data_IF_960733749046
#
_entry.id   IF_960733749046
#
_cell.length_a   1.000
_cell.length_b   1.000
_cell.length_c   1.000
_cell.angle_alpha   90.00
_cell.angle_beta   90.00
_cell.angle_gamma   90.00
#
_symmetry.space_group_name_H-M   'P 1'
#
loop_
_entity.id
_entity.type
_entity.pdbx_description
1 polymer ?
#
# COMPACT_ATOMS: atom_id res chain seq x y z
N UNK A 1 25.58 -9.90 -25.20
CA UNK A 1 24.29 -8.93 -25.29
C UNK A 1 24.35 -7.56 -25.31
N UNK A 2 23.37 -7.55 -26.22
CA UNK A 2 23.37 -6.00 -27.11
C UNK A 2 21.83 -6.08 -27.77
N UNK A 3 21.39 -4.96 -27.42
CA UNK A 3 19.78 -4.39 -27.96
C UNK A 3 19.95 -3.09 -27.93
N UNK A 4 18.87 -2.48 -28.43
CA UNK A 4 18.28 -1.32 -29.03
C UNK A 4 16.81 -1.04 -28.80
N UNK A 5 16.50 0.28 -27.90
CA UNK A 5 14.69 0.77 -27.64
C UNK A 5 14.57 2.04 -27.60
N UNK A 6 13.40 2.92 -27.52
CA UNK A 6 13.09 3.33 -27.18
C UNK A 6 13.37 4.10 -25.38
N UNK A 7 13.41 5.03 -25.34
CA UNK A 7 14.68 5.55 -23.70
C UNK A 7 12.94 5.79 -22.98
N UNK A 8 12.26 5.97 -23.50
CA UNK A 8 10.76 6.56 -22.29
C UNK A 8 10.34 4.62 -22.02
N UNK A 9 10.04 3.73 -23.11
CA UNK A 9 9.75 2.36 -22.59
C UNK A 9 11.12 2.01 -21.48
N UNK A 10 12.24 1.99 -21.86
CA UNK A 10 12.98 1.71 -21.10
C UNK A 10 12.92 2.12 -19.49
N UNK A 11 13.11 3.67 -19.81
CA UNK A 11 12.87 4.42 -18.33
C UNK A 11 11.84 3.40 -17.87
N UNK A 12 10.41 3.02 -17.79
CA UNK A 12 8.82 3.07 -17.26
C UNK A 12 9.89 1.39 -16.72
N UNK A 13 10.33 0.67 -17.52
CA UNK A 13 10.27 -0.96 -17.33
C UNK A 13 11.54 -0.47 -16.23
N UNK A 14 12.55 -0.13 -15.98
CA UNK A 14 13.53 0.47 -15.06
C UNK A 14 12.71 0.92 -13.92
N UNK A 15 11.91 1.54 -14.34
CA UNK A 15 11.36 2.33 -12.31
C UNK A 15 10.58 1.28 -11.89
N UNK A 16 9.82 0.44 -12.55
CA UNK A 16 8.58 -0.88 -12.46
C UNK A 16 9.49 -1.92 -12.03
N UNK A 17 10.58 -2.08 -12.09
CA UNK A 17 11.47 -3.30 -11.94
C UNK A 17 12.22 -2.42 -10.11
N UNK A 18 12.77 -1.37 -10.67
CA UNK A 18 13.31 -0.71 -9.26
C UNK A 18 12.17 -1.09 -8.04
N UNK A 19 10.90 -0.87 -8.09
CA UNK A 19 10.20 -0.30 -6.96
C UNK A 19 10.44 -1.83 -5.54
N UNK A 20 11.34 -2.61 -6.46
CA UNK A 20 11.71 -4.13 -5.60
C UNK A 20 12.50 -4.27 -4.86
N UNK A 21 13.94 -2.84 -4.91
CA UNK A 21 14.76 -2.81 -4.79
C UNK A 21 15.11 -1.65 -3.68
N UNK A 22 14.87 -2.53 -2.56
CA UNK A 22 15.09 -1.69 -1.43
C UNK A 22 15.99 -0.97 -0.66
N UNK A 23 17.46 -1.19 -1.14
CA UNK A 23 18.39 -1.10 -0.92
C UNK A 23 18.89 -1.24 0.24
N UNK A 24 18.54 -2.28 0.94
CA UNK A 24 18.79 -2.87 2.51
C UNK A 24 19.59 -4.44 2.62
N UNK A 25 19.73 -4.64 1.31
CA UNK A 25 20.09 -5.98 1.21
C UNK A 25 21.41 -6.45 1.58
N UNK A 26 22.15 -7.64 1.73
CA UNK A 26 23.72 -8.03 2.52
C UNK A 26 23.86 -8.35 1.13
N UNK A 27 23.22 -9.02 0.03
CA UNK A 27 23.25 -9.35 -1.41
C UNK A 27 24.02 -8.36 -2.22
N UNK A 28 24.98 -7.96 -2.38
CA UNK A 28 25.21 -6.74 -3.70
C UNK A 28 24.50 -6.52 -5.11
N UNK A 29 24.66 -8.01 -5.29
CA UNK A 29 23.58 -8.07 -6.28
C UNK A 29 21.97 -7.89 -6.38
N UNK A 30 21.50 -8.11 -5.93
CA UNK A 30 19.99 -7.36 -4.88
C UNK A 30 19.71 -5.83 -4.82
N UNK A 31 21.06 -4.99 -5.50
CA UNK A 31 20.94 -3.38 -4.84
C UNK A 31 21.19 -3.35 -6.36
N UNK A 32 20.98 -4.52 -7.20
CA UNK A 32 20.55 -4.22 -9.35
C UNK A 32 19.52 -4.68 -9.58
N UNK A 33 19.33 -4.20 -10.92
CA UNK A 33 18.54 -5.09 -11.42
C UNK A 33 19.10 -5.94 -12.63
N UNK A 34 18.28 -7.11 -12.29
CA UNK A 34 18.27 -8.57 -13.60
C UNK A 34 18.21 -8.10 -14.89
N UNK A 35 18.90 -7.50 -15.77
CA UNK A 35 18.46 -7.54 -17.66
C UNK A 35 18.78 -9.12 -18.10
N UNK A 36 17.87 -9.43 -18.69
CA UNK A 36 18.24 -10.31 -19.79
C UNK A 36 17.50 -10.27 -20.91
N UNK A 37 18.15 -10.47 -21.86
CA UNK A 37 17.33 -10.46 -23.64
C UNK A 37 17.69 -11.22 -24.20
N UNK A 38 16.54 -11.81 -24.63
CA UNK A 38 16.12 -12.99 -25.26
C UNK A 38 15.12 -13.26 -26.31
N UNK A 39 14.79 -13.63 -27.43
CA UNK A 39 13.91 -13.65 -28.50
C UNK A 39 13.24 -12.10 -28.85
N UNK A 40 13.59 -11.10 -28.51
CA UNK A 40 12.82 -9.67 -28.79
C UNK A 40 12.46 -9.16 -28.05
N UNK A 41 12.88 -9.37 -26.87
CA UNK A 41 12.13 -9.35 -25.29
C UNK A 41 13.07 -9.20 -24.37
N UNK A 42 13.36 -7.78 -24.01
CA UNK A 42 14.24 -7.95 -22.33
C UNK A 42 12.84 -8.06 -21.16
N UNK A 43 13.85 -9.14 -19.95
CA UNK A 43 13.30 -8.83 -18.58
C UNK A 43 13.84 -8.51 -18.35
N UNK A 44 13.65 -7.22 -16.84
CA UNK A 44 14.11 -7.03 -15.85
C UNK A 44 13.42 -6.80 -14.68
N UNK A 45 14.22 -7.73 -14.01
CA UNK A 45 13.98 -8.01 -12.40
C UNK A 45 14.93 -7.22 -11.29
N UNK A 46 13.89 -6.77 -10.74
CA UNK A 46 14.28 -6.30 -9.25
C UNK A 46 13.84 -7.30 -8.16
N UNK A 47 14.53 -7.44 -6.99
CA UNK A 47 13.74 -8.32 -6.06
C UNK A 47 14.93 -8.14 -4.47
N UNK A 48 13.99 -7.77 -3.25
CA UNK A 48 15.03 -7.79 -2.10
C UNK A 48 15.00 -9.31 -1.64
N UNK A 49 14.70 -10.28 -2.12
CA UNK A 49 13.90 -11.80 -1.91
C UNK A 49 12.63 -11.91 -1.42
N UNK A 50 11.88 -10.92 -0.74
CA UNK A 50 10.44 -11.06 -0.52
C UNK A 50 9.88 -10.65 -1.41
N UNK A 51 9.99 -9.61 -1.92
CA UNK A 51 9.32 -9.23 -3.17
C UNK A 51 10.19 -8.85 -4.23
N UNK A 52 9.64 -9.70 -5.66
CA UNK A 52 10.19 -9.53 -6.78
C UNK A 52 9.12 -8.82 -7.67
N UNK A 53 9.99 -7.89 -8.49
CA UNK A 53 9.04 -7.32 -9.84
C UNK A 53 9.78 -7.38 -10.98
N UNK A 54 9.05 -9.03 -12.43
CA UNK A 54 9.47 -9.06 -13.39
C UNK A 54 8.87 -7.83 -14.09
N UNK A 55 9.21 -7.25 -15.21
CA UNK A 55 8.87 -6.58 -16.68
C UNK A 55 9.33 -6.98 -17.51
N UNK A 56 8.58 -6.85 -18.27
CA UNK A 56 8.84 -7.21 -20.16
C UNK A 56 8.53 -6.48 -20.95
N UNK A 57 9.48 -5.75 -21.49
CA UNK A 57 9.50 -4.95 -22.89
C UNK A 57 10.20 -4.78 -23.90
N UNK A 58 9.53 -5.28 -24.78
CA UNK A 58 9.93 -5.79 -26.69
C UNK A 58 10.93 -4.61 -27.06
N UNK A 59 12.32 -5.41 -27.62
CA UNK A 59 13.28 -4.63 -27.78
C UNK A 59 14.18 -4.91 -29.34
N UNK A 60 14.87 -4.56 -30.07
CA UNK A 60 15.43 -4.87 -31.08
C UNK A 60 16.87 -5.70 -30.00
N UNK A 61 16.85 -6.94 -30.93
CA UNK A 61 18.04 -7.67 -30.38
C UNK A 61 19.05 -8.33 -30.97
N UNK A 62 20.06 -8.02 -30.89
CA UNK A 62 21.20 -8.13 -31.70
C UNK A 62 22.42 -9.42 -31.47
N UNK A 63 22.20 -9.08 -30.22
CA UNK A 63 22.82 -10.49 -29.40
C UNK A 63 22.53 -10.27 -27.59
N UNK A 64 21.86 -11.70 -27.66
CA UNK A 64 21.02 -12.47 -26.50
C UNK A 64 22.37 -12.39 -24.96
N UNK A 65 22.02 -12.40 -24.12
CA UNK A 65 22.74 -12.28 -22.60
C UNK A 65 22.11 -11.79 -21.54
N UNK A 66 22.22 -11.54 -20.44
CA UNK A 66 22.08 -11.15 -19.11
C UNK A 66 23.49 -10.59 -18.44
N UNK A 67 22.68 -9.49 -17.55
CA UNK A 67 23.40 -8.39 -16.84
C UNK A 67 22.89 -8.43 -15.66
N UNK A 68 23.96 -7.75 -14.69
CA UNK A 68 23.29 -7.25 -13.65
C UNK A 68 23.79 -5.85 -13.03
N UNK A 69 22.73 -4.61 -12.93
CA UNK A 69 23.29 -3.23 -12.98
C UNK A 69 23.02 -2.75 -11.60
N UNK A 70 23.41 -1.42 -11.34
CA UNK A 70 23.03 -1.00 -10.35
C UNK A 70 21.62 -0.11 -10.40
N UNK A 71 20.72 -0.49 -9.88
CA UNK A 71 19.75 -0.34 -10.03
C UNK A 71 18.97 1.74 -10.12
N UNK A 72 19.84 2.25 -8.58
CA UNK A 72 19.89 3.53 -8.70
C UNK A 72 20.66 4.08 -9.27
N UNK A 73 21.67 3.70 -9.59
CA UNK A 73 22.56 4.09 -11.08
C UNK A 73 22.20 4.34 -12.58
N UNK A 74 21.37 3.02 -12.99
CA UNK A 74 20.76 2.83 -13.97
C UNK A 74 19.35 4.23 -14.53
N UNK A 75 18.29 3.71 -13.15
CA UNK A 75 17.45 4.43 -13.54
C UNK A 75 17.92 5.73 -13.73
N UNK A 76 18.77 6.77 -12.90
CA UNK A 76 19.48 7.96 -13.14
C UNK A 76 20.03 8.49 -14.69
N UNK A 77 20.50 7.50 -15.11
CA UNK A 77 21.18 7.66 -16.35
C UNK A 77 20.31 7.28 -17.20
N UNK A 78 19.63 6.83 -17.33
CA UNK A 78 18.30 6.37 -18.31
C UNK A 78 17.35 7.98 -18.13
N UNK A 79 17.52 7.98 -17.13
CA UNK A 79 16.43 9.64 -16.85
C UNK A 79 16.72 10.60 -17.76
N UNK A 80 18.37 10.75 -17.25
CA UNK A 80 18.94 12.14 -18.00
C UNK A 80 19.48 11.80 -19.46
N UNK A 81 19.24 10.66 -20.10
CA UNK A 81 19.29 10.49 -21.53
C UNK A 81 18.41 11.55 -22.75
N UNK A 82 18.64 12.04 -23.30
CA UNK A 82 18.06 12.40 -24.34
C UNK A 82 16.82 11.75 -24.97
N UNK A 83 15.69 12.19 -25.29
CA UNK A 83 14.52 11.17 -25.24
C UNK A 83 15.00 10.87 -27.21
N UNK A 84 15.40 9.79 -27.32
CA UNK A 84 15.75 8.71 -28.24
C UNK A 84 16.16 7.61 -28.11
N UNK A 85 16.12 7.04 -29.34
CA UNK A 85 16.67 5.41 -28.93
C UNK A 85 18.13 5.42 -28.26
N UNK A 86 18.20 4.20 -27.59
CA UNK A 86 18.83 3.52 -26.59
C UNK A 86 19.48 2.57 -27.29
N UNK A 87 21.24 2.05 -27.39
CA UNK A 87 21.56 0.90 -27.49
C UNK A 87 22.66 1.01 -26.11
N UNK A 88 21.96 -0.65 -25.57
CA UNK A 88 23.00 -1.26 -24.45
C UNK A 88 23.55 -2.49 -25.05
N UNK A 89 24.99 -2.68 -24.82
CA UNK A 89 25.80 -3.44 -24.88
C UNK A 89 26.74 -4.00 -24.70
N UNK A 90 27.50 -5.36 -23.77
CA UNK A 90 28.34 -5.61 -23.21
C UNK A 90 29.52 -5.35 -23.58
N UNK A 91 30.37 -5.18 -23.08
CA UNK A 91 31.37 -5.34 -23.61
C UNK A 91 32.98 -5.71 -22.94
N UNK A 92 34.21 -6.09 -22.94
CA UNK A 92 35.23 -6.36 -22.35
C UNK A 92 35.59 -6.02 -20.60
N UNK A 93 36.18 -6.79 -19.99
CA UNK A 93 35.95 -6.41 -18.35
C UNK A 93 34.48 -6.21 -17.48
N UNK A 94 33.70 -7.10 -17.63
CA UNK A 94 32.67 -7.12 -17.40
C UNK A 94 31.70 -5.80 -17.10
N UNK A 95 32.02 -4.97 -18.70
CA UNK A 95 31.06 -3.48 -18.52
C UNK A 95 30.30 -4.01 -19.45
N UNK A 96 29.18 -3.08 -19.67
CA UNK A 96 28.06 -2.23 -20.76
C UNK A 96 28.35 -0.80 -20.78
N UNK A 97 28.43 -0.90 -22.16
CA UNK A 97 27.89 0.15 -23.07
C UNK A 97 26.73 0.75 -23.05
N UNK A 98 26.24 1.84 -22.65
CA UNK A 98 25.10 2.87 -23.16
C UNK A 98 25.07 4.04 -23.97
N UNK A 99 24.78 3.73 -25.07
CA UNK A 99 24.97 4.69 -26.16
C UNK A 99 23.51 5.09 -26.78
N UNK A 100 22.92 6.77 -26.75
CA UNK A 100 22.24 7.16 -26.89
C UNK A 100 22.78 8.99 -27.35
N UNK A 101 22.93 8.69 -29.02
CA UNK A 101 23.13 9.67 -29.86
C UNK A 101 24.28 10.17 -30.06
N UNK A 102 24.83 10.81 -28.72
CA UNK A 102 26.18 11.32 -28.99
C UNK A 102 26.73 11.09 -27.50
N UNK A 103 26.01 10.87 -26.23
CA UNK A 103 26.20 10.24 -25.02
C UNK A 103 26.71 8.99 -25.04
N UNK A 104 27.71 8.54 -24.77
CA UNK A 104 28.57 7.05 -24.12
C UNK A 104 28.86 7.12 -23.05
N UNK A 105 28.47 6.06 -22.10
CA UNK A 105 28.59 6.02 -20.71
C UNK A 105 28.83 4.05 -20.65
N UNK A 106 29.80 3.78 -19.47
CA UNK A 106 30.16 2.46 -19.74
C UNK A 106 29.99 2.14 -17.84
N UNK A 107 29.24 1.26 -17.37
CA UNK A 107 28.75 1.01 -16.29
C UNK A 107 29.65 -0.91 -16.11
N UNK A 108 29.86 -0.84 -14.72
CA UNK A 108 30.54 -2.01 -14.71
C UNK A 108 29.29 -3.13 -14.36
N UNK A 109 29.10 -4.37 -14.97
CA UNK A 109 27.82 -4.95 -13.93
C UNK A 109 28.19 -6.09 -13.08
N UNK A 110 27.21 -6.57 -12.22
CA UNK A 110 27.88 -7.64 -11.36
C UNK A 110 27.04 -9.46 -12.01
N UNK A 111 27.84 -10.35 -11.53
CA UNK A 111 27.30 -11.82 -12.24
C UNK A 111 26.09 -11.73 -12.32
N UNK A 112 25.25 -12.31 -13.73
CA UNK A 112 23.65 -12.80 -13.41
C UNK A 112 23.70 -13.87 -13.01
N UNK A 113 24.59 -14.56 -13.02
CA UNK A 113 24.12 -15.84 -12.05
C UNK A 113 24.32 -15.60 -10.18
N UNK A 114 24.75 -15.02 -9.66
CA UNK A 114 24.86 -14.36 -8.42
C UNK A 114 23.05 -13.77 -8.10
N UNK A 115 22.57 -13.39 -9.30
CA UNK A 115 20.79 -13.42 -8.82
C UNK A 115 20.36 -14.47 -8.68
N UNK A 116 19.24 -14.33 -7.38
CA UNK A 116 18.42 -15.40 -7.03
C UNK A 116 17.33 -15.55 -7.96
N UNK A 117 16.79 -17.16 -8.73
CA UNK A 117 16.14 -17.23 -9.34
C UNK A 117 14.96 -17.19 -8.33
N UNK A 118 13.56 -16.62 -9.80
CA UNK A 118 12.37 -16.13 -8.66
C UNK A 118 11.10 -17.43 -8.69
N UNK A 119 10.71 -17.68 -7.86
CA UNK A 119 9.74 -19.28 -7.45
C UNK A 119 9.01 -19.28 -8.31
N UNK A 120 8.74 -20.64 -9.13
CA UNK A 120 7.88 -20.99 -9.75
C UNK A 120 6.74 -21.29 -9.43
N UNK A 121 5.35 -20.02 -9.72
CA UNK A 121 4.50 -20.06 -9.09
C UNK A 121 3.20 -21.09 -10.44
N UNK A 122 2.33 -22.10 -9.99
CA UNK A 122 1.81 -22.95 -10.59
C UNK A 122 0.50 -21.81 -10.53
N UNK A 123 0.34 -20.80 -12.05
CA UNK A 123 -1.13 -20.05 -12.15
C UNK A 123 -2.88 -21.07 -12.60
N UNK A 124 -2.89 -21.98 -11.40
CA UNK A 124 -4.07 -23.16 -11.54
C UNK A 124 -5.15 -22.44 -11.27
N UNK A 125 -5.02 -21.24 -10.29
CA UNK A 125 -6.04 -20.97 -8.98
C UNK A 125 -6.13 -19.39 -9.24
N UNK A 126 -6.64 -19.04 -9.90
CA UNK A 126 -6.49 -17.36 -10.69
C UNK A 126 -7.55 -16.81 -10.04
N UNK A 127 -7.64 -15.96 -8.93
CA UNK A 127 -8.54 -14.89 -8.78
C UNK A 127 -8.60 -13.62 -9.36
N UNK A 128 -9.17 -13.18 -10.30
CA UNK A 128 -9.27 -12.14 -11.05
C UNK A 128 -9.66 -11.30 -10.52
N UNK A 129 -9.83 -9.54 -10.68
CA UNK A 129 -10.20 -8.45 -10.41
C UNK A 129 -9.83 -7.98 -10.62
N UNK A 130 -10.98 -6.51 -11.24
CA UNK A 130 -10.30 -4.80 -12.00
C UNK A 130 -9.37 -4.55 -10.93
N UNK A 131 -8.28 -3.91 -12.04
CA UNK A 131 -7.25 -3.06 -10.55
C UNK A 131 -7.29 -1.81 -10.20
N UNK A 132 -8.25 -0.77 -10.48
CA UNK A 132 -8.97 0.42 -10.20
C UNK A 132 -9.71 -0.11 -8.45
N UNK A 133 -9.97 -1.58 -8.54
CA UNK A 133 -11.28 -1.99 -7.82
C UNK A 133 -10.28 -2.60 -6.44
N UNK A 134 -9.48 -2.76 -6.84
CA UNK A 134 -8.00 -3.59 -5.60
C UNK A 134 -7.08 -2.49 -4.86
N UNK A 135 -7.03 -1.75 -5.73
CA UNK A 135 -5.99 -0.15 -5.45
C UNK A 135 -6.92 0.50 -4.70
N UNK A 136 -8.10 0.64 -4.80
CA UNK A 136 -9.03 1.24 -4.31
C UNK A 136 -9.30 0.70 -2.55
N UNK A 137 -9.84 -1.19 -2.45
CA UNK A 137 -9.78 -1.47 -1.44
C UNK A 137 -8.63 -1.53 -0.65
N UNK A 138 -7.29 -1.37 -1.21
CA UNK A 138 -5.82 -1.55 -0.70
C UNK A 138 -5.91 0.11 0.34
N UNK A 139 -5.55 1.05 -1.01
CA UNK A 139 -5.50 2.06 0.05
C UNK A 139 -6.60 2.13 1.02
N UNK A 140 -7.93 1.70 1.17
CA UNK A 140 -8.67 1.86 1.82
C UNK A 140 -8.36 1.10 3.49
N UNK A 141 -7.12 0.50 3.29
CA UNK A 141 -6.99 -0.53 4.46
C UNK A 141 -5.45 -0.10 5.23
N UNK A 142 -4.62 -0.22 4.33
CA UNK A 142 -2.70 -0.51 4.62
C UNK A 142 -2.56 0.38 5.24
N UNK A 143 -3.58 2.11 5.56
CA UNK A 143 -2.85 2.96 6.48
C UNK A 143 -2.95 2.09 7.93
N UNK A 144 -3.85 1.49 8.34
CA UNK A 144 -4.19 0.68 9.59
C UNK A 144 -3.14 -0.39 10.10
N UNK A 145 -2.17 -0.66 9.41
CA UNK A 145 -0.79 -2.33 9.53
C UNK A 145 -0.18 -1.51 10.52
N UNK A 146 0.06 -2.54 11.45
CA UNK A 146 1.24 -2.43 12.19
C UNK A 146 2.71 -1.79 11.90
N UNK A 147 3.24 -0.91 12.37
CA UNK A 147 4.20 0.07 11.32
C UNK A 147 5.92 -0.73 12.76
N UNK A 148 5.16 -1.56 13.92
CA UNK A 148 6.57 -2.07 14.40
C UNK A 148 6.79 -3.88 14.23
N UNK A 149 7.06 -4.17 14.44
CA UNK A 149 7.68 -5.84 14.07
C UNK A 149 7.35 -6.74 14.88
N UNK A 150 6.81 -6.43 16.38
CA UNK A 150 6.44 -6.97 17.68
C UNK A 150 5.65 -8.66 17.22
N UNK A 151 4.62 -7.83 16.42
CA UNK A 151 3.32 -9.06 15.70
C UNK A 151 3.24 -8.46 14.43
N UNK A 152 4.41 -9.90 13.86
CA UNK A 152 4.66 -9.30 12.24
C UNK A 152 3.39 -9.74 11.52
N UNK A 153 2.34 -9.86 11.85
CA UNK A 153 1.33 -10.78 10.84
C UNK A 153 0.49 -9.11 10.82
N UNK A 154 0.39 -8.39 11.81
CA UNK A 154 -0.05 -7.27 11.81
C UNK A 154 0.66 -6.06 10.88
N UNK A 155 2.24 -6.16 10.18
CA UNK A 155 2.47 -5.54 9.40
C UNK A 155 2.13 -5.89 7.66
N UNK A 156 0.90 -6.20 7.79
CA UNK A 156 0.55 -6.80 6.32
C UNK A 156 -1.10 -6.54 6.60
N UNK A 157 -1.47 -7.00 5.42
CA UNK A 157 -3.05 -6.66 5.17
C UNK A 157 -3.64 -8.34 4.69
N UNK A 158 -4.74 -8.59 5.68
CA UNK A 158 -5.40 -9.86 5.82
C UNK A 158 -6.27 -9.30 4.13
N UNK A 159 -5.82 -10.32 3.29
CA UNK A 159 -6.18 -10.67 1.74
C UNK A 159 -7.96 -12.20 2.15
N UNK A 160 -8.79 -11.86 2.58
CA UNK A 160 -9.93 -13.12 2.94
C UNK A 160 -11.32 -13.08 1.38
N UNK A 161 -10.94 -13.91 0.61
CA UNK A 161 -12.56 -14.00 0.11
C UNK A 161 -13.07 -15.50 1.12
N UNK A 162 -14.77 -15.41 1.30
CA UNK A 162 -14.85 -16.07 1.85
C UNK A 162 -16.94 -15.45 1.47
N UNK A 163 -17.45 -16.37 1.04
CA UNK A 163 -19.05 -16.21 0.92
C UNK A 163 -18.91 -15.54 -0.50
N UNK A 164 -18.36 -14.91 -1.56
CA UNK A 164 -18.41 -14.31 -2.13
C UNK A 164 -18.41 -12.92 -2.15
N UNK A 165 -17.43 -12.76 -0.95
CA UNK A 165 -17.17 -11.39 -0.80
C UNK A 165 -15.54 -11.21 -0.45
N UNK A 166 -14.96 -10.69 -0.98
CA UNK A 166 -13.50 -10.26 -1.10
C UNK A 166 -13.58 -9.06 0.56
N UNK A 167 -12.50 -9.71 1.27
CA UNK A 167 -12.20 -8.47 2.27
C UNK A 167 -10.80 -8.17 2.78
N UNK A 168 -10.77 -6.73 2.45
CA UNK A 168 -8.68 -6.54 3.28
C UNK A 168 -9.28 -6.12 4.47
N UNK A 169 -8.41 -6.90 5.38
CA UNK A 169 -8.51 -6.25 6.56
C UNK A 169 -7.10 -5.44 7.23
N UNK A 170 -6.61 -4.84 7.66
CA UNK A 170 -5.34 -4.20 8.73
C UNK A 170 -6.11 -3.55 10.07
N UNK A 171 -4.89 -4.03 11.07
CA UNK A 171 -5.32 -3.94 12.01
C UNK A 171 -3.79 -3.71 12.92
N UNK A 172 -3.76 -2.95 13.79
CA UNK A 172 -2.26 -2.13 14.61
C UNK A 172 -2.61 -2.03 16.00
N UNK A 173 -3.85 -2.74 16.40
CA UNK A 173 -4.19 -2.75 17.65
C UNK A 173 -4.51 -1.68 18.52
N UNK A 174 -4.71 -0.39 17.79
CA UNK A 174 -5.32 0.85 18.07
C UNK A 174 -6.63 1.06 17.09
N UNK A 175 -6.42 0.43 15.73
CA UNK A 175 -7.46 0.92 15.31
C UNK A 175 -7.60 -0.43 14.19
N UNK A 176 -8.56 -0.69 13.45
CA UNK A 176 -9.11 -1.36 12.53
C UNK A 176 -9.56 -0.58 10.93
N UNK A 177 -9.34 -1.03 10.35
CA UNK A 177 -10.17 -0.84 8.47
C UNK A 177 -9.96 -2.07 7.85
N UNK A 178 -11.59 -2.04 7.29
CA UNK A 178 -11.87 -3.44 6.79
C UNK A 178 -12.84 -2.73 5.65
N UNK A 179 -12.28 -3.22 4.10
CA UNK A 179 -12.92 -3.18 2.65
C UNK A 179 -13.64 -4.18 2.46
N UNK A 180 -14.54 -4.42 1.85
CA UNK A 180 -15.38 -5.46 1.60
C UNK A 180 -16.08 -5.00 -0.14
N UNK A 181 -16.10 -5.90 -0.87
CA UNK A 181 -16.35 -5.77 -2.10
C UNK A 181 -17.11 -8.11 -2.56
N UNK A 182 -18.30 -7.11 -3.22
CA UNK A 182 -18.88 -8.82 -3.89
C UNK A 182 -17.94 -8.98 -5.16
N UNK A 183 -17.83 -10.43 -5.40
CA UNK A 183 -16.79 -10.72 -6.30
C UNK A 183 -17.51 -12.06 -6.58
N UNK A 184 -17.74 -12.12 -8.36
CA UNK A 184 -18.22 -13.22 -8.53
C UNK A 184 -17.14 -14.22 -8.81
N UNK A 185 -16.80 -14.99 -7.97
CA UNK A 185 -15.91 -16.33 -7.25
C UNK A 185 -16.06 -16.55 -6.04
N UNK A 186 -15.94 -18.20 -6.28
CA UNK A 186 -16.26 -19.29 -4.85
C UNK A 186 -15.12 -19.84 -3.79
N UNK A 187 -14.19 -18.92 -4.99
CA UNK A 187 -12.48 -19.27 -3.86
C UNK A 187 -12.73 -18.56 -2.94
N UNK A 188 -12.51 -19.88 -1.48
CA UNK A 188 -11.79 -19.51 -0.49
C UNK A 188 -10.46 -18.95 -0.55
N UNK A 189 -10.22 -17.73 0.00
CA UNK A 189 -8.52 -17.33 0.47
C UNK A 189 -8.80 -16.89 1.86
N UNK A 190 -7.55 -17.20 2.63
CA UNK A 190 -7.63 -16.15 4.00
C UNK A 190 -5.44 -16.29 3.52
N UNK A 191 -5.04 -15.04 3.39
CA UNK A 191 -3.87 -15.27 3.30
C UNK A 191 -3.35 -13.37 3.74
N UNK A 192 -2.39 -13.48 4.62
CA UNK A 192 -1.96 -11.77 5.27
C UNK A 192 -0.92 -11.51 4.13
N UNK A 193 -0.70 -10.36 2.99
CA UNK A 193 -0.22 -9.59 2.60
C UNK A 193 0.89 -9.14 3.10
N UNK A 194 1.94 -8.77 2.76
CA UNK A 194 2.94 -7.69 3.60
C UNK A 194 2.43 -5.97 2.91
N UNK A 195 2.84 -5.15 4.17
CA UNK A 195 2.69 -3.40 3.55
C UNK A 195 3.38 -3.36 2.49
N UNK A 196 4.47 -3.51 2.69
CA UNK A 196 5.43 -3.26 1.70
C UNK A 196 5.23 -3.69 0.30
N UNK A 197 4.97 -4.71 -0.14
CA UNK A 197 4.55 -5.40 -0.79
C UNK A 197 2.84 -4.60 -1.57
N UNK A 198 1.91 -4.26 -0.97
CA UNK A 198 0.85 -3.80 -1.29
C UNK A 198 1.43 -1.83 -1.37
N UNK A 199 2.15 -1.38 -0.77
CA UNK A 199 2.81 -0.02 -1.24
C UNK A 199 3.42 -0.12 -2.53
N UNK A 200 3.77 -1.13 -3.12
CA UNK A 200 4.47 -1.63 -4.74
C UNK A 200 3.44 -1.51 -5.45
N UNK A 201 2.42 -2.60 -5.14
CA UNK A 201 1.30 -3.10 -6.12
C UNK A 201 0.46 -1.61 -6.48
N UNK A 202 0.18 -1.09 -5.10
CA UNK A 202 -0.66 0.18 -5.42
C UNK A 202 0.22 1.26 -6.22
N UNK A 203 1.31 1.13 -6.41
CA UNK A 203 2.08 2.25 -7.77
C UNK A 203 2.07 1.41 -9.05
N UNK A 204 2.11 0.19 -8.96
CA UNK A 204 1.72 -0.30 -10.25
C UNK A 204 0.31 -0.76 -10.79
N UNK A 205 -0.42 -0.67 -9.67
CA UNK A 205 -2.11 -1.13 -10.70
C UNK A 205 -2.33 -0.02 -11.27
N UNK A 206 -3.07 0.02 -12.53
CA UNK A 206 -3.34 1.31 -13.49
C UNK A 206 -4.80 1.80 -12.77
N UNK A 207 -5.74 2.08 -13.88
CA UNK A 207 -7.41 2.86 -13.22
C UNK A 207 -8.24 2.18 -14.12
N UNK A 208 -7.75 1.11 -15.06
CA UNK A 208 -8.29 0.36 -15.90
C UNK A 208 -7.87 -1.28 -15.74
N UNK A 209 -8.45 -2.27 -16.75
CA UNK A 209 -7.94 -3.28 -16.91
C UNK A 209 -8.38 -4.05 -15.29
N UNK A 210 -7.66 -5.41 -15.25
CA UNK A 210 -7.86 -6.45 -14.79
C UNK A 210 -6.00 -6.94 -14.52
N UNK A 211 -6.24 -7.61 -12.54
CA UNK A 211 -4.85 -8.28 -12.41
C UNK A 211 -5.94 -9.66 -12.11
N UNK A 212 -4.69 -10.52 -12.34
CA UNK A 212 -4.78 -12.15 -12.07
C UNK A 212 -3.44 -12.01 -10.90
N UNK A 213 -4.47 -12.72 -9.85
CA UNK A 213 -4.03 -13.12 -8.76
C UNK A 213 -3.91 -14.35 -8.41
N UNK A 214 -2.47 -15.43 -7.98
CA UNK A 214 -2.48 -16.23 -7.68
C UNK A 214 -1.90 -16.63 -6.26
N UNK A 215 -2.65 -17.45 -4.94
CA UNK A 215 -2.01 -18.09 -4.05
C UNK A 215 -1.38 -18.99 -3.78
N UNK A 216 -0.20 -19.20 -3.61
CA UNK A 216 0.40 -20.44 -3.14
C UNK A 216 0.45 -20.45 -1.20
N UNK A 217 0.50 -21.76 -1.24
CA UNK A 217 1.24 -21.75 -0.01
C UNK A 217 1.48 -20.62 0.94
N UNK A 218 3.24 -19.98 0.05
CA UNK A 218 4.03 -18.92 0.94
C UNK A 218 3.95 -17.96 -0.06
N UNK A 219 3.87 -17.62 -1.20
CA UNK A 219 3.44 -16.68 -1.87
C UNK A 219 1.98 -16.43 -2.45
N UNK A 220 2.63 -14.77 -3.11
CA UNK A 220 1.47 -14.33 -3.78
C UNK A 220 1.55 -13.74 -5.02
N UNK A 221 1.49 -14.32 -6.22
CA UNK A 221 1.36 -13.39 -7.67
C UNK A 221 0.79 -13.18 -7.97
N UNK A 222 1.10 -11.04 -8.38
CA UNK A 222 -0.04 -10.31 -9.42
C UNK A 222 0.34 -9.89 -10.67
N UNK A 223 -0.19 -10.82 -11.49
CA UNK A 223 -0.37 -11.33 -12.62
C UNK A 223 -0.72 -9.61 -13.56
N UNK A 224 -0.39 -8.50 -14.16
CA UNK A 224 -0.75 -7.72 -15.11
C UNK A 224 -0.59 -7.17 -16.49
N UNK A 225 0.11 -8.98 -17.00
CA UNK A 225 0.34 -8.89 -18.16
C UNK A 225 1.67 -8.94 -18.86
N UNK A 226 2.28 -8.14 -18.73
CA UNK A 226 3.25 -7.50 -19.06
C UNK A 226 4.64 -7.42 -18.00
N UNK A 227 4.30 -7.35 -16.16
CA UNK A 227 4.70 -6.88 -15.39
C UNK A 227 4.26 -8.10 -14.32
N UNK A 228 4.92 -8.98 -13.55
CA UNK A 228 4.45 -9.47 -12.20
C UNK A 228 5.45 -9.19 -11.21
N UNK A 229 4.45 -9.53 -9.97
CA UNK A 229 4.76 -8.96 -8.65
C UNK A 229 4.95 -10.53 -7.97
N UNK A 230 5.54 -10.70 -7.25
CA UNK A 230 6.08 -12.12 -6.84
C UNK A 230 6.46 -11.72 -4.90
N UNK A 231 5.55 -12.18 -3.92
CA UNK A 231 6.16 -11.96 -2.87
C UNK A 231 5.60 -12.96 -2.12
N UNK A 232 6.57 -12.61 -0.20
CA UNK A 232 6.34 -13.94 0.15
C UNK A 232 5.08 -13.43 1.21
N UNK A 233 4.29 -14.50 1.72
CA UNK A 233 2.84 -13.90 2.45
C UNK A 233 3.68 -14.06 3.95
N UNK A 234 2.76 -13.31 4.87
CA UNK A 234 2.86 -13.30 6.19
C UNK A 234 2.64 -14.70 6.77
N UNK A 235 3.36 -15.26 7.91
CA UNK A 235 3.37 -16.71 8.46
C UNK A 235 2.31 -16.23 9.41
N UNK A 236 1.36 -16.84 10.36
CA UNK A 236 0.72 -16.58 11.29
C UNK A 236 -1.02 -16.75 11.66
N UNK A 237 -1.87 -16.82 12.51
CA UNK A 237 -3.08 -16.48 12.71
C UNK A 237 -3.34 -14.90 12.68
N UNK A 238 -4.20 -14.58 12.05
CA UNK A 238 -4.43 -13.29 11.96
C UNK A 238 -6.01 -13.25 12.95
N UNK A 239 -5.87 -11.48 13.54
CA UNK A 239 -6.95 -11.68 14.74
C UNK A 239 -8.06 -11.84 13.40
N UNK A 240 -9.20 -12.59 14.53
CA UNK A 240 -10.65 -12.71 14.80
C UNK A 240 -11.31 -11.46 14.60
N UNK A 241 -10.99 -10.42 13.29
CA UNK A 241 -11.18 -9.13 13.32
C UNK A 241 -13.22 -9.00 13.67
N UNK A 242 -13.87 -9.91 12.94
CA UNK A 242 -15.60 -9.53 13.18
C UNK A 242 -15.96 -9.50 14.87
N UNK A 243 -14.95 -10.44 15.56
CA UNK A 243 -15.93 -10.58 16.69
C UNK A 243 -15.50 -9.49 17.45
N UNK A 244 -14.45 -8.25 16.81
CA UNK A 244 -13.76 -6.75 17.97
C UNK A 244 -14.68 -5.77 17.48
N UNK A 245 -15.67 -5.84 16.07
CA UNK A 245 -16.68 -4.79 15.75
C UNK A 245 -17.99 -4.93 16.48
N UNK A 246 -18.30 -3.87 17.57
CA UNK A 246 -19.56 -4.00 18.09
C UNK A 246 -20.41 -3.67 16.96
N UNK A 247 -21.37 -4.65 17.03
CA UNK A 247 -22.68 -4.69 15.57
C UNK A 247 -23.92 -3.61 16.62
N UNK A 248 -23.94 -3.57 18.02
CA UNK A 248 -25.00 -2.59 18.73
C UNK A 248 -24.04 -1.01 19.28
N UNK A 249 -24.99 0.31 18.93
CA UNK A 249 -24.25 1.59 19.32
C UNK A 249 -25.41 2.51 20.05
N UNK A 250 -24.97 2.55 20.78
CA UNK A 250 -26.17 4.15 21.90
C UNK A 250 -26.26 5.20 21.38
N UNK A 251 -24.94 5.47 20.35
CA UNK A 251 -24.98 7.04 20.15
C UNK A 251 -24.69 6.89 18.35
N UNK A 252 -25.42 7.79 17.43
CA UNK A 252 -25.12 7.91 16.20
C UNK A 252 -25.04 8.94 15.69
N UNK A 253 -23.71 9.25 15.06
CA UNK A 253 -23.31 10.89 14.81
C UNK A 253 -23.43 10.86 12.73
N UNK A 254 -23.87 11.98 12.61
CA UNK A 254 -23.75 12.03 11.09
C UNK A 254 -23.24 13.66 11.07
N UNK A 255 -22.01 13.57 10.21
CA UNK A 255 -21.18 14.64 10.20
C UNK A 255 -20.61 15.15 8.56
N UNK A 256 -20.57 16.10 8.42
CA UNK A 256 -19.72 16.47 7.01
C UNK A 256 -18.23 15.83 7.20
N UNK A 257 -17.86 15.47 6.45
CA UNK A 257 -16.65 14.57 6.55
C UNK A 257 -15.65 15.29 6.35
N UNK A 258 -15.62 16.73 5.20
CA UNK A 258 -14.55 17.59 5.19
C UNK A 258 -14.38 18.74 5.85
N UNK A 259 -15.38 18.84 6.60
CA UNK A 259 -15.73 20.04 7.96
C UNK A 259 -15.05 19.31 8.59
N UNK A 260 -15.48 17.86 9.17
CA UNK A 260 -14.93 17.49 10.17
C UNK A 260 -13.15 17.39 9.94
N UNK A 261 -13.17 17.04 9.04
CA UNK A 261 -11.13 16.82 8.99
C UNK A 261 -10.51 18.19 9.01
N UNK A 262 -11.31 19.09 8.75
CA UNK A 262 -10.36 20.08 9.09
C UNK A 262 -10.79 20.74 10.29
N UNK A 263 -11.74 20.10 11.14
CA UNK A 263 -11.50 21.09 12.77
C UNK A 263 -10.67 19.61 12.95
N UNK A 264 -10.35 18.81 13.19
CA UNK A 264 -9.53 18.15 13.12
C UNK A 264 -8.13 18.21 13.52
N UNK A 265 -7.85 18.49 12.45
CA UNK A 265 -6.41 19.08 11.55
C UNK A 265 -6.06 20.35 12.50
N UNK A 266 -6.94 21.32 12.29
CA UNK A 266 -6.57 22.24 13.27
C UNK A 266 -6.60 21.86 14.34
N UNK A 267 -6.78 21.14 15.23
CA UNK A 267 -7.12 20.97 16.81
C UNK A 267 -5.38 19.81 17.18
N UNK A 268 -5.21 19.03 15.71
CA UNK A 268 -4.04 18.44 15.91
C UNK A 268 -2.77 19.40 15.87
N UNK A 269 -2.85 20.21 15.76
CA UNK A 269 -1.40 21.45 15.32
C UNK A 269 -1.31 21.34 16.94
N UNK A 270 -2.12 22.00 18.09
CA UNK A 270 -1.82 21.69 19.57
C UNK A 270 -1.07 20.51 20.11
N UNK A 271 -2.04 19.41 19.52
CA UNK A 271 -2.07 18.16 20.15
C UNK A 271 -0.46 17.44 20.04
N UNK A 272 0.28 17.89 18.92
CA UNK A 272 1.25 17.54 18.62
C UNK A 272 2.73 17.58 19.15
N UNK A 273 2.13 18.54 20.68
CA UNK A 273 3.11 19.25 21.41
C UNK A 273 3.19 18.06 22.51
N UNK A 274 2.05 17.05 22.68
CA UNK A 274 2.39 16.12 23.76
C UNK A 274 2.38 15.22 23.50
N UNK A 275 3.09 14.78 22.33
CA UNK A 275 3.45 13.07 22.33
C UNK A 275 2.47 12.06 21.79
N UNK A 276 1.46 12.49 22.25
CA UNK A 276 -0.14 11.23 22.24
C UNK A 276 -1.31 12.07 21.28
N UNK A 277 -0.65 12.99 20.27
CA UNK A 277 -2.01 13.92 19.29
C UNK A 277 -3.20 13.78 19.89
N UNK A 278 -3.67 13.89 21.43
CA UNK A 278 -5.05 13.98 21.92
C UNK A 278 -5.62 15.22 21.22
N UNK A 279 -7.01 14.61 21.34
CA UNK A 279 -8.13 15.67 21.11
C UNK A 279 -9.40 14.97 21.28
N UNK A 280 -9.75 15.80 22.70
CA UNK A 280 -11.00 15.32 23.14
C UNK A 280 -12.50 16.05 22.25
N UNK A 281 -13.26 15.04 21.95
CA UNK A 281 -14.75 15.31 21.32
C UNK A 281 -15.83 15.70 22.84
N UNK A 282 -16.62 16.98 22.49
CA UNK A 282 -17.53 17.14 23.50
C UNK A 282 -18.76 16.82 22.59
N UNK A 283 -20.12 15.87 22.67
CA UNK A 283 -20.64 15.76 21.65
C UNK A 283 -22.09 15.67 22.57
N UNK A 284 -23.18 17.18 22.75
CA UNK A 284 -23.96 17.66 23.14
C UNK A 284 -25.01 18.01 22.11
N UNK A 285 -25.90 17.72 22.33
CA UNK A 285 -27.35 18.50 20.81
C UNK A 285 -27.11 18.11 19.45
N UNK A 286 -26.56 19.38 18.89
CA UNK A 286 -26.29 19.45 17.44
C UNK A 286 -24.79 20.29 17.34
N UNK A 287 -23.77 19.86 18.91
CA UNK A 287 -23.11 20.40 18.05
C UNK A 287 -21.65 19.43 18.35
N UNK A 288 -20.59 19.25 17.90
CA UNK A 288 -19.73 18.62 18.44
C UNK A 288 -18.33 19.32 18.64
N UNK A 289 -17.92 20.00 19.54
CA UNK A 289 -16.63 20.67 20.43
C UNK A 289 -15.54 19.74 20.19
N UNK A 290 -14.33 20.15 19.51
CA UNK A 290 -13.19 19.59 19.27
C UNK A 290 -12.31 20.51 20.00
N UNK A 291 -11.60 19.76 20.79
CA UNK A 291 -11.22 20.49 21.78
C UNK A 291 -9.31 20.03 21.89
N UNK A 292 -8.28 20.70 21.99
CA UNK A 292 -6.91 20.20 22.26
C UNK A 292 -6.50 21.27 23.00
N UNK A 293 -5.23 21.18 23.95
CA UNK A 293 -4.29 21.53 25.29
C UNK A 293 -2.91 21.02 24.92
N UNK A 294 -2.29 22.17 25.20
CA UNK A 294 -0.53 22.47 24.98
C UNK A 294 -0.32 23.16 25.87
N UNK A 295 1.35 23.25 25.84
CA UNK A 295 2.02 24.21 26.63
C UNK A 295 2.15 25.50 25.69
N UNK A 296 2.12 25.47 24.41
CA UNK A 296 2.17 26.32 23.89
C UNK A 296 0.95 27.19 23.77
N UNK A 297 -0.50 26.72 24.05
CA UNK A 297 -1.68 27.00 23.27
C UNK A 297 -3.11 26.32 23.56
N UNK A 298 -3.93 26.39 23.34
CA UNK A 298 -5.11 25.58 23.27
C UNK A 298 -6.09 25.60 22.61
N UNK A 299 -6.32 25.02 21.54
CA UNK A 299 -7.62 24.88 20.23
C UNK A 299 -8.71 24.21 20.84
N UNK A 300 -10.11 25.25 20.43
CA UNK A 300 -11.29 24.50 20.24
C UNK A 300 -11.75 25.36 19.12
N UNK A 301 -12.30 23.93 18.15
CA UNK A 301 -13.11 23.82 17.10
C UNK A 301 -14.16 23.55 17.17
N UNK A 302 -15.41 23.53 16.87
CA UNK A 302 -17.16 23.31 16.39
C UNK A 302 -17.21 23.49 14.95
N UNK A 303 -18.04 21.96 15.14
CA UNK A 303 -18.66 21.69 13.97
C UNK A 303 -20.39 21.11 14.31
N UNK A 304 -21.03 21.12 13.60
CA UNK A 304 -22.57 21.35 12.67
C UNK A 304 -22.45 19.46 12.99
N UNK A 305 -23.44 18.38 13.81
CA UNK A 305 -23.89 17.10 13.63
C UNK A 305 -25.20 16.92 13.57
N UNK A 306 -25.51 15.88 13.44
CA UNK A 306 -26.66 15.06 13.73
C UNK A 306 -26.62 14.36 14.35
N UNK A 307 -27.10 14.60 15.41
CA UNK A 307 -26.91 13.68 16.68
C UNK A 307 -28.47 12.34 17.24
N UNK A 308 -27.55 11.22 17.60
CA UNK A 308 -29.47 10.27 17.60
C UNK A 308 -28.64 9.70 19.04
N UNK A 309 -29.29 9.80 19.99
CA UNK A 309 -28.38 9.18 21.45
C UNK A 309 -28.35 10.25 22.55
N UNK A 310 -27.20 9.69 22.90
CA UNK A 310 -27.01 10.40 24.67
C UNK A 310 -25.82 11.24 24.43
N UNK A 311 -25.65 12.34 25.17
CA UNK A 311 -24.71 13.12 25.07
C UNK A 311 -22.40 12.27 25.47
N UNK A 312 -22.30 12.64 24.87
CA UNK A 312 -20.55 11.67 25.13
C UNK A 312 -19.98 12.84 25.23
N UNK A 313 -18.86 13.03 26.16
CA UNK A 313 -17.53 12.93 26.30
C UNK A 313 -16.33 11.45 25.98
N UNK A 314 -15.73 11.84 24.50
CA UNK A 314 -14.57 11.22 24.42
C UNK A 314 -13.11 11.45 24.04
N UNK A 315 -12.42 10.62 23.97
CA UNK A 315 -10.73 11.21 23.55
C UNK A 315 -10.23 10.18 22.60
N UNK A 316 -9.45 11.04 21.69
CA UNK A 316 -8.90 10.11 20.49
C UNK A 316 -7.50 10.97 19.99
N UNK A 317 -6.52 9.29 19.38
CA UNK A 317 -5.21 10.36 18.98
C UNK A 317 -5.97 10.99 17.44
N UNK A 318 -6.15 12.06 17.38
CA UNK A 318 -5.90 12.90 16.14
C UNK A 318 -5.46 12.01 14.59
N UNK A 319 -4.40 11.50 14.68
CA UNK A 319 -4.25 11.01 13.72
C UNK A 319 -4.67 9.95 13.30
N UNK A 320 -5.53 9.19 14.01
CA UNK A 320 -6.27 7.93 13.59
C UNK A 320 -7.66 8.05 13.21
N UNK A 321 -7.75 9.41 13.45
CA UNK A 321 -9.44 9.67 12.86
C UNK A 321 -9.34 11.11 11.25
N UNK A 322 -7.71 11.27 11.22
CA UNK A 322 -7.19 11.97 10.01
C UNK A 322 -6.77 11.09 9.23
N UNK A 323 -6.21 9.65 8.99
CA UNK A 323 -6.05 8.84 8.21
C UNK A 323 -6.95 8.28 8.11
N UNK A 324 -7.99 7.95 8.73
CA UNK A 324 -9.39 7.52 8.14
C UNK A 324 -10.51 8.61 7.41
N UNK A 325 -10.39 9.78 7.72
CA UNK A 325 -11.66 10.88 7.09
C UNK A 325 -10.73 11.17 5.36
N UNK A 326 -9.33 11.02 5.61
CA UNK A 326 -8.29 11.41 4.37
C UNK A 326 -8.54 10.33 3.16
N UNK A 327 -9.11 8.93 3.99
CA UNK A 327 -9.14 8.27 2.97
C UNK A 327 -10.99 7.70 2.36
N UNK A 328 -11.71 8.49 3.10
CA UNK A 328 -13.16 8.33 2.80
C UNK A 328 -13.25 9.58 1.99
N UNK A 329 -14.72 8.79 0.57
CA UNK A 329 -14.62 9.54 -0.67
C UNK A 329 -16.05 10.75 -0.02
N UNK A 330 -17.31 9.97 0.85
CA UNK A 330 -18.66 10.49 1.11
C UNK A 330 -18.55 11.45 1.69
N UNK A 331 -19.61 12.77 1.06
CA UNK A 331 -19.77 14.02 1.80
C UNK A 331 -19.86 13.82 2.98
N UNK A 332 -20.93 13.05 3.36
CA UNK A 332 -21.33 12.72 4.40
C UNK A 332 -20.54 11.03 5.40
N UNK A 333 -20.41 10.99 6.90
CA UNK A 333 -20.06 10.12 7.45
C UNK A 333 -20.61 9.75 8.46
N UNK A 334 -20.77 8.56 8.82
CA UNK A 334 -21.49 8.00 10.33
C UNK A 334 -20.42 7.62 11.21
N UNK A 335 -20.87 8.13 12.42
CA UNK A 335 -19.53 7.67 13.95
C UNK A 335 -21.01 7.32 14.59
N UNK A 336 -20.45 6.13 15.00
CA UNK A 336 -21.26 5.22 15.99
C UNK A 336 -20.32 5.05 17.49
N UNK A 337 -20.81 5.26 18.84
CA UNK A 337 -20.67 5.26 19.67
C UNK A 337 -21.26 4.38 20.76
N UNK A 338 -20.31 3.53 21.48
CA UNK A 338 -21.46 2.85 22.47
C UNK A 338 -20.85 3.43 23.91
N UNK A 339 -20.01 3.81 24.38
CA UNK A 339 -19.83 4.37 25.80
C UNK A 339 -18.22 5.58 25.22
N UNK A 340 -18.22 5.89 26.46
CA UNK A 340 -16.30 6.79 26.33
C UNK A 340 -15.01 5.95 26.67
N UNK A 341 -15.52 4.19 26.58
CA UNK A 341 -14.18 3.77 26.96
C UNK A 341 -14.24 2.57 25.38
N UNK A 342 -15.39 2.70 24.25
CA UNK A 342 -15.45 1.63 23.81
C UNK A 342 -15.32 2.26 22.53
N UNK A 343 -14.71 1.21 21.51
CA UNK A 343 -14.41 1.86 20.37
C UNK A 343 -15.42 3.20 19.59
N UNK A 344 -14.98 3.68 18.59
CA UNK A 344 -15.59 4.30 17.35
C UNK A 344 -15.57 3.45 16.77
N UNK A 345 -16.56 3.52 15.27
CA UNK A 345 -16.89 2.83 14.48
C UNK A 345 -17.44 3.90 13.27
N UNK A 346 -16.57 4.47 12.51
CA UNK A 346 -17.02 5.08 11.33
C UNK A 346 -16.88 4.37 10.01
N UNK A 347 -18.20 4.86 9.29
CA UNK A 347 -18.68 3.89 7.90
C UNK A 347 -18.95 5.68 7.51
N UNK A 348 -18.63 4.95 5.82
CA UNK A 348 -19.97 5.80 4.84
C UNK A 348 -21.57 5.96 5.28
N UNK A 349 -21.96 7.00 4.62
CA UNK A 349 -23.69 6.89 5.09
C UNK A 349 -24.17 6.29 4.20
N UNK A 350 -23.82 6.51 2.87
CA UNK A 350 -24.96 5.93 1.71
C UNK A 350 -24.10 4.14 1.51
N UNK A 351 -23.13 3.83 1.86
CA UNK A 351 -22.56 2.97 1.82
C UNK A 351 -22.18 1.95 2.35
N UNK A 352 -22.20 0.32 2.37
CA UNK A 352 -21.29 -0.17 3.89
C UNK A 352 -20.45 -1.09 2.98
N UNK A 353 -19.57 -0.59 2.00
CA UNK A 353 -18.52 -1.02 1.90
C UNK A 353 -17.27 -1.04 2.69
N UNK A 354 -17.13 -0.26 3.72
CA UNK A 354 -15.90 -0.30 4.60
C UNK A 354 -16.39 0.06 6.12
N UNK A 355 -15.44 -0.24 7.17
CA UNK A 355 -16.02 -0.22 8.43
C UNK A 355 -14.53 0.09 8.84
N UNK A 356 -14.29 1.34 8.85
CA UNK A 356 -13.35 1.44 10.56
C UNK A 356 -13.51 1.58 11.97
N UNK A 357 -12.62 1.21 13.26
CA UNK A 357 -12.58 0.91 13.82
C UNK A 357 -11.67 1.80 14.47
N UNK A 358 -11.62 2.77 15.49
CA UNK A 358 -10.43 3.32 16.23
C UNK A 358 -11.16 3.24 17.59
N UNK A 359 -10.21 3.16 18.62
CA UNK A 359 -9.88 2.94 20.15
C UNK A 359 -9.59 4.07 20.25
N UNK A 360 -10.89 4.84 21.62
CA UNK A 360 -10.71 5.85 22.21
C UNK A 360 -9.30 5.52 23.34
N UNK A 361 -8.70 6.93 23.63
CA UNK A 361 -8.12 7.14 24.73
C UNK A 361 -8.48 7.63 26.06
N UNK A 362 -8.45 6.59 27.13
CA UNK A 362 -8.92 6.73 28.38
C UNK A 362 -8.33 8.22 28.75
N UNK A 363 -9.71 8.93 29.03
CA UNK A 363 -9.29 10.34 29.50
C UNK A 363 -9.20 10.08 31.48
N UNK A 364 -8.50 10.51 32.22
CA UNK A 364 -7.83 10.02 33.34
C UNK A 364 -9.27 10.73 34.00
N UNK A 365 -10.36 9.98 34.82
CA UNK A 365 -11.26 10.66 35.86
C UNK A 365 -10.24 11.64 37.00
N UNK A 366 -10.61 12.48 36.26
CA UNK A 366 -10.39 14.17 37.65
C UNK A 366 -11.27 13.42 39.10
#
# INVERSE_FOLDING_TARGET
>A
MKFICEKNILQEAIITAQKAVTGKSTMPVLQGILMSVQNNELTLIGSDIDLSIETKINVEVLEEGKVVLDARLLSEIIRKLPNSKVEIQTIENNCVEITCNKSKLTLVYLNPNDFPSLPEIDENSIFKINQKTLKTMIKGTIFAIAQDETRPILTGVLFEIKDSKLNLVAIDGYRLALRSQYIDNETSINAVIPGKTLNEVIKILEDDGDVNITFTSNHILFNLGNTKIISRLLEGEFIKYNSIIPEEYNLNIVARKEELLDCIERASLMAKDGNNNLIKLDIEDDVMIITSNSQLGNVREEINIILQGQPLKIAFNSKYLIDVLKIMNQEEIVMNFSSSISPCIIKNKENDDSTYLILPVRLATI
#
